data_IF_960316971196
#
_entry.id   IF_960316971196
#
_cell.length_a   1.000
_cell.length_b   1.000
_cell.length_c   1.000
_cell.angle_alpha   90.00
_cell.angle_beta   90.00
_cell.angle_gamma   90.00
#
_symmetry.space_group_name_H-M   'P 1'
#
loop_
_entity.id
_entity.type
_entity.pdbx_description
1 polymer ?
#
# COMPACT_ATOMS: atom_id res chain seq x y z
N UNK A 1 -16.36 2.47 -8.05
CA UNK A 1 -16.66 3.78 -7.46
C UNK A 1 -15.52 4.63 -8.55
N UNK A 2 -15.50 5.56 -8.64
CA UNK A 2 -14.84 6.49 -9.18
C UNK A 2 -13.26 7.06 -8.45
N UNK A 3 -12.36 6.76 -9.04
CA UNK A 3 -11.26 7.07 -8.67
C UNK A 3 -10.84 8.22 -8.14
N UNK A 4 -11.73 9.74 -8.42
CA UNK A 4 -11.61 11.26 -7.79
C UNK A 4 -12.22 10.42 -6.29
N UNK A 5 -13.19 9.97 -6.01
CA UNK A 5 -13.62 9.60 -4.85
C UNK A 5 -11.95 9.10 -3.68
N UNK A 6 -11.81 8.20 -3.86
CA UNK A 6 -10.59 7.88 -3.07
C UNK A 6 -9.39 8.94 -2.99
N UNK A 7 -9.14 9.61 -3.98
CA UNK A 7 -7.99 10.20 -3.77
C UNK A 7 -8.66 12.04 -3.39
N UNK A 8 -10.14 11.94 -2.73
CA UNK A 8 -10.20 12.81 -2.12
C UNK A 8 -10.60 12.18 -0.20
N UNK A 9 -10.15 11.12 -0.32
CA UNK A 9 -10.33 10.47 1.28
C UNK A 9 -8.50 10.50 1.52
N UNK A 10 -7.54 10.39 0.54
CA UNK A 10 -5.96 10.16 1.05
C UNK A 10 -6.23 11.78 1.65
N UNK A 11 -4.48 11.05 2.31
CA UNK A 11 -3.84 12.22 2.65
C UNK A 11 -2.93 13.21 1.89
N UNK A 12 -2.85 13.36 0.70
CA UNK A 12 -1.70 13.79 -0.09
C UNK A 12 -0.77 14.31 0.36
N UNK A 13 -1.23 15.29 1.27
CA UNK A 13 -0.27 16.15 2.01
C UNK A 13 1.04 15.60 2.34
N UNK A 14 0.30 14.12 3.67
CA UNK A 14 1.78 13.26 3.86
C UNK A 14 1.85 12.67 2.42
N UNK A 15 1.34 12.27 2.05
CA UNK A 15 2.09 11.75 0.95
C UNK A 15 3.10 11.89 0.14
N UNK A 16 3.02 13.48 -0.25
CA UNK A 16 4.06 14.62 -0.48
C UNK A 16 5.15 14.81 0.24
N UNK A 17 4.95 14.42 1.71
CA UNK A 17 6.43 14.31 2.69
C UNK A 17 7.21 13.11 2.38
N UNK A 18 6.65 12.06 2.19
CA UNK A 18 7.36 10.41 2.53
C UNK A 18 8.66 10.81 1.18
N UNK A 19 9.75 10.35 2.11
CA UNK A 19 11.21 10.90 1.10
C UNK A 19 11.17 9.89 -0.21
N UNK A 20 11.60 10.42 -1.32
CA UNK A 20 11.94 9.65 -2.22
C UNK A 20 13.39 9.42 -2.32
N UNK A 21 13.89 8.55 -1.51
CA UNK A 21 15.40 8.02 -1.38
C UNK A 21 15.97 7.00 -2.29
N UNK A 22 14.68 6.54 -3.04
CA UNK A 22 14.54 5.18 -3.85
C UNK A 22 13.61 5.78 -5.37
N UNK A 23 14.37 6.21 -5.64
CA UNK A 23 13.57 6.57 -7.54
C UNK A 23 13.14 5.26 -8.08
N UNK A 24 13.60 4.28 -7.83
CA UNK A 24 13.88 2.73 -8.68
C UNK A 24 12.80 1.94 -8.18
N UNK A 25 12.91 2.15 -7.03
CA UNK A 25 11.71 1.45 -6.05
C UNK A 25 10.42 1.98 -6.45
N UNK A 26 10.21 3.04 -6.30
CA UNK A 26 8.79 4.04 -6.75
C UNK A 26 8.93 3.48 -8.18
N UNK A 27 9.26 3.86 -8.98
CA UNK A 27 9.09 3.43 -10.83
C UNK A 27 8.73 1.94 -10.94
N UNK A 28 9.41 0.84 -10.33
CA UNK A 28 9.09 -0.08 -10.00
C UNK A 28 7.69 -0.75 -9.80
N UNK A 29 7.45 0.26 -8.57
CA UNK A 29 5.76 0.18 -8.07
C UNK A 29 4.53 0.57 -8.84
N UNK A 30 5.06 1.89 -9.21
CA UNK A 30 4.15 2.42 -10.03
C UNK A 30 3.82 1.55 -11.70
N UNK A 31 5.16 0.87 -12.38
CA UNK A 31 5.21 0.60 -13.63
C UNK A 31 3.80 -0.78 -12.91
N UNK A 32 3.88 -1.45 -11.92
CA UNK A 32 3.64 -2.47 -11.89
C UNK A 32 1.83 -2.80 -11.63
N UNK A 33 1.71 -1.12 -10.68
CA UNK A 33 0.21 -0.93 -10.78
C UNK A 33 -0.44 -0.83 -11.58
N UNK A 34 0.50 0.46 -12.80
CA UNK A 34 -0.44 0.75 -14.38
C UNK A 34 -0.69 -0.34 -15.08
N UNK A 35 0.43 -1.39 -14.85
CA UNK A 35 0.10 -2.51 -16.00
C UNK A 35 -1.00 -3.53 -15.64
N UNK A 36 -1.47 -2.99 -14.52
CA UNK A 36 -2.48 -3.95 -13.65
C UNK A 36 -4.11 -3.32 -13.55
N UNK A 37 -3.97 -1.90 -13.97
CA UNK A 37 -4.72 -0.49 -13.36
C UNK A 37 -5.96 -1.48 -14.52
N UNK A 38 -7.46 -1.27 -14.34
CA UNK A 38 -8.94 -1.64 -14.59
C UNK A 38 -8.97 -0.86 -15.73
N UNK A 39 -8.84 0.66 -15.56
CA UNK A 39 -8.70 1.88 -16.80
C UNK A 39 -7.24 3.00 -16.76
N UNK A 40 -7.10 3.89 -17.62
CA UNK A 40 -6.69 5.11 -17.68
C UNK A 40 -6.64 5.66 -16.63
N UNK A 41 -7.61 5.98 -16.09
CA UNK A 41 -8.66 7.15 -15.24
C UNK A 41 -8.24 6.86 -13.44
N UNK A 42 -7.56 5.23 -13.75
CA UNK A 42 -6.44 4.91 -11.80
C UNK A 42 -5.81 5.33 -11.87
N UNK A 43 -4.58 5.74 -13.05
CA UNK A 43 -3.37 6.49 -12.52
C UNK A 43 -2.86 6.88 -11.62
N UNK A 44 -3.55 8.18 -10.96
CA UNK A 44 -3.00 9.06 -10.03
C UNK A 44 -3.53 8.09 -8.98
N UNK A 45 -4.85 7.15 -8.70
CA UNK A 45 -4.37 6.06 -7.81
C UNK A 45 -3.11 5.14 -7.65
N UNK A 46 -2.65 4.80 -8.77
CA UNK A 46 -1.35 4.10 -8.92
C UNK A 46 -0.23 5.01 -8.59
N UNK A 47 0.05 5.97 -8.97
CA UNK A 47 1.20 6.99 -8.34
C UNK A 47 1.02 7.43 -6.76
N UNK A 48 -0.54 7.48 -6.15
CA UNK A 48 -0.82 7.40 -4.62
C UNK A 48 -0.31 6.28 -3.79
N UNK A 49 -0.76 5.04 -4.48
CA UNK A 49 -0.26 3.75 -3.75
C UNK A 49 1.35 3.35 -3.94
N UNK A 50 1.57 3.91 -4.97
CA UNK A 50 3.34 3.63 -5.16
C UNK A 50 3.98 4.54 -4.19
N UNK A 51 3.75 5.69 -3.95
CA UNK A 51 4.24 6.80 -3.37
C UNK A 51 3.80 6.13 -1.62
N UNK A 52 2.32 5.55 -1.29
CA UNK A 52 2.07 5.35 0.33
C UNK A 52 3.32 4.06 0.31
N UNK A 53 4.03 3.16 -0.55
CA UNK A 53 4.36 1.64 -0.61
C UNK A 53 5.79 2.31 0.40
N UNK A 54 6.29 3.38 0.01
CA UNK A 54 7.32 4.16 0.76
C UNK A 54 7.16 4.71 2.22
N UNK A 55 6.40 4.66 2.20
CA UNK A 55 5.93 5.01 3.78
C UNK A 55 6.45 4.04 4.76
N UNK A 56 6.54 4.42 6.26
CA UNK A 56 7.02 3.51 7.28
C UNK A 56 5.76 2.48 8.00
N UNK A 57 4.04 3.11 7.83
CA UNK A 57 3.33 3.08 7.96
C UNK A 57 2.36 1.63 7.67
N UNK A 58 1.36 1.25 7.98
CA UNK A 58 0.41 0.62 6.58
C UNK A 58 0.00 1.14 5.60
N UNK A 59 -0.12 0.62 4.57
CA UNK A 59 -0.46 1.19 3.25
C UNK A 59 -1.61 2.29 3.67
N UNK A 60 -2.51 1.52 4.06
CA UNK A 60 -4.06 2.20 4.05
C UNK A 60 -3.77 3.83 5.35
N UNK A 61 -2.95 3.63 6.03
CA UNK A 61 -2.61 4.91 7.08
C UNK A 61 -1.73 5.96 6.13
N UNK A 62 -0.43 5.31 5.35
CA UNK A 62 -0.05 6.43 4.89
C UNK A 62 -0.89 7.11 3.68
N UNK A 63 -1.60 6.05 3.18
CA UNK A 63 -2.47 6.74 1.76
C UNK A 63 -3.97 7.71 2.95
N UNK A 64 -3.63 7.45 4.19
CA UNK A 64 -4.89 8.41 4.39
C UNK A 64 -5.98 7.78 4.40
N UNK A 65 -6.31 6.34 4.26
CA UNK A 65 -7.69 5.70 4.51
C UNK A 65 -8.15 5.25 5.75
N UNK A 66 -9.23 5.06 6.23
CA UNK A 66 -9.70 5.03 7.69
C UNK A 66 -9.46 3.75 8.03
N UNK A 67 -9.41 2.66 6.97
CA UNK A 67 -8.89 1.18 7.41
C UNK A 67 -8.13 0.45 6.06
N UNK A 68 -8.00 -0.68 6.37
CA UNK A 68 -7.37 -1.58 5.45
C UNK A 68 -8.56 -2.28 4.48
N UNK A 69 -9.47 -2.33 4.93
CA UNK A 69 -11.17 -2.74 4.37
C UNK A 69 -10.98 -1.63 2.99
N UNK A 70 -11.44 -0.48 3.24
CA UNK A 70 -11.20 0.53 2.08
C UNK A 70 -10.23 0.71 1.46
N UNK A 71 -8.67 0.22 1.54
CA UNK A 71 -7.70 -0.16 0.92
C UNK A 71 -8.30 -1.38 -0.01
N UNK A 72 -9.07 -2.17 0.72
CA UNK A 72 -8.68 -3.43 -0.21
C UNK A 72 -10.03 -3.27 -1.42
N UNK A 73 -10.84 -2.78 -0.73
CA UNK A 73 -11.76 -1.96 -1.46
C UNK A 73 -11.25 -1.21 -3.22
N UNK A 74 -10.63 -0.13 -2.61
CA UNK A 74 -9.87 0.81 -3.56
C UNK A 74 -9.19 -0.59 -4.66
N UNK A 75 -8.67 -1.59 -4.06
CA UNK A 75 -7.53 -2.74 -4.86
C UNK A 75 -8.55 -3.44 -5.67
N UNK A 76 -9.87 -4.00 -5.48
CA UNK A 76 -10.81 -4.81 -5.96
C UNK A 76 -11.30 -3.86 -7.01
N UNK A 77 -11.83 -2.34 -7.06
CA UNK A 77 -12.39 -2.09 -7.65
C UNK A 77 -11.40 -1.16 -8.90
N UNK A 78 -10.39 -0.45 -8.64
CA UNK A 78 -9.58 -0.38 -9.33
C UNK A 78 -8.47 -1.01 -10.12
N UNK A 79 -7.79 -2.21 -9.39
CA UNK A 79 -6.40 -3.15 -8.89
C UNK A 79 -7.41 -4.33 -9.69
N UNK A 80 -8.62 -5.06 -10.05
CA UNK A 80 -8.82 -5.94 -9.35
C UNK A 80 -8.30 -7.70 -9.70
N UNK A 81 -7.19 -7.39 -11.26
CA UNK A 81 -6.25 -8.40 -11.31
C UNK A 81 -5.40 -8.81 -10.12
N UNK A 82 -4.19 -7.41 -9.30
CA UNK A 82 -3.72 -7.72 -7.97
C UNK A 82 -5.03 -8.19 -7.34
N UNK A 83 -5.44 -7.30 -6.99
CA UNK A 83 -6.63 -8.22 -5.83
C UNK A 83 -6.92 -9.43 -6.11
N UNK A 84 -7.50 -10.31 -7.48
CA UNK A 84 -7.38 -11.26 -7.12
C UNK A 84 -6.61 -12.29 -7.06
N UNK A 85 -5.03 -11.51 -6.96
CA UNK A 85 -3.92 -12.49 -7.20
C UNK A 85 -3.58 -12.56 -5.84
N UNK A 86 -3.68 -11.72 -4.57
CA UNK A 86 -3.66 -11.53 -3.06
C UNK A 86 -4.84 -12.21 -2.67
N UNK A 87 -4.69 -14.04 -2.60
CA UNK A 87 -5.32 -15.04 -2.04
C UNK A 87 -5.50 -14.73 -1.16
N UNK A 88 -4.53 -15.04 0.00
CA UNK A 88 -4.32 -14.68 1.01
C UNK A 88 -4.68 -14.06 2.00
N UNK A 89 -5.02 -12.70 1.93
CA UNK A 89 -5.16 -11.29 2.14
C UNK A 89 -3.84 -10.96 3.01
N UNK A 90 -2.81 -11.27 2.16
CA UNK A 90 -1.18 -10.46 2.81
C UNK A 90 -1.36 -9.17 2.80
N UNK A 91 -0.77 -8.20 3.97
CA UNK A 91 -0.24 -7.47 3.52
C UNK A 91 -0.01 -6.65 2.07
N UNK A 92 -0.78 -5.53 2.05
CA UNK A 92 -0.59 -4.98 0.54
C UNK A 92 0.64 -4.43 -0.13
N UNK A 93 1.62 -3.90 0.97
CA UNK A 93 3.09 -3.52 0.89
C UNK A 93 3.50 -4.86 0.57
N UNK A 94 3.62 -5.98 1.63
CA UNK A 94 4.69 -7.45 1.20
C UNK A 94 3.78 -8.06 -0.16
N UNK A 95 2.55 -8.27 -0.62
CA UNK A 95 1.94 -8.24 -1.78
C UNK A 95 2.97 -7.66 -3.05
N UNK A 96 2.99 -6.09 -2.98
CA UNK A 96 3.60 -6.18 -3.82
C UNK A 96 4.93 -5.99 -4.35
N UNK A 97 5.75 -6.22 -3.43
CA UNK A 97 7.41 -6.98 -3.42
C UNK A 97 7.22 -8.24 -3.62
N UNK A 98 6.51 -8.50 -3.29
CA UNK A 98 6.47 -10.31 -3.67
C UNK A 98 6.15 -10.51 -5.15
N UNK A 99 5.74 -9.74 -6.02
CA UNK A 99 5.45 -9.18 -7.15
C UNK A 99 6.30 -8.85 -7.99
N UNK A 100 7.07 -7.34 -7.19
CA UNK A 100 8.00 -7.06 -8.08
C UNK A 100 9.31 -8.18 -8.11
N UNK A 101 9.36 -9.19 -6.74
CA UNK A 101 10.77 -9.94 -7.17
C UNK A 101 10.23 -11.13 -7.68
N UNK A 102 9.02 -11.74 -7.76
CA UNK A 102 8.41 -12.73 -9.23
C UNK A 102 8.81 -12.30 -10.76
N UNK A 103 8.29 -10.87 -10.85
CA UNK A 103 9.20 -10.46 -12.10
C UNK A 103 10.54 -10.47 -12.56
N UNK A 104 10.93 -9.99 -11.43
CA UNK A 104 12.98 -10.36 -11.53
C UNK A 104 13.31 -11.28 -11.57
N UNK A 105 12.25 -12.65 -11.34
CA UNK A 105 12.62 -13.77 -10.92
C UNK A 105 13.36 -14.44 -9.81
N UNK A 106 13.30 -13.45 -8.84
CA UNK A 106 13.95 -13.40 -7.39
C UNK A 106 13.11 -14.44 -6.62
N UNK A 107 13.74 -15.39 -6.08
CA UNK A 107 13.03 -15.89 -4.89
C UNK A 107 12.89 -15.47 -3.60
N UNK A 108 11.71 -14.30 -3.32
CA UNK A 108 11.71 -13.90 -2.33
C UNK A 108 12.07 -14.63 -0.95
N UNK A 109 10.99 -15.83 -0.90
CA UNK A 109 10.60 -16.35 0.42
C UNK A 109 11.50 -17.94 0.00
N UNK A 110 12.27 -17.79 0.80
CA UNK A 110 13.14 -19.65 1.06
C UNK A 110 12.27 -20.52 1.49
N UNK A 111 11.18 -20.61 2.04
CA UNK A 111 9.92 -21.67 1.89
C UNK A 111 9.70 -22.02 1.40
N UNK A 112 9.14 -23.32 1.29
CA UNK A 112 8.42 -23.87 -0.37
C UNK A 112 7.07 -23.42 -0.08
N UNK A 113 6.27 -23.06 0.67
CA UNK A 113 4.45 -22.44 0.71
C UNK A 113 4.75 -21.40 1.84
N UNK A 114 3.63 -20.44 1.49
CA UNK A 114 3.38 -19.51 3.05
C UNK A 114 2.97 -20.41 3.97
N UNK A 115 2.48 -21.72 3.98
CA UNK A 115 1.82 -22.22 5.17
C UNK A 115 2.47 -22.96 6.08
N UNK A 116 3.60 -22.85 5.57
CA UNK A 116 5.18 -23.91 6.49
C UNK A 116 5.86 -22.67 7.00
N UNK A 117 5.73 -21.57 6.46
CA UNK A 117 6.90 -20.47 6.77
C UNK A 117 6.83 -20.12 8.31
N UNK A 118 7.65 -19.73 9.06
CA UNK A 118 7.85 -20.12 10.19
C UNK A 118 7.32 -18.07 10.81
N UNK A 119 7.90 -17.26 9.53
CA UNK A 119 7.45 -15.77 9.47
C UNK A 119 5.61 -15.50 9.15
N UNK A 120 5.08 -16.19 8.77
CA UNK A 120 3.50 -15.77 8.60
C UNK A 120 2.78 -14.19 8.71
N UNK A 121 3.38 -14.02 10.19
CA UNK A 121 3.18 -12.73 11.17
C UNK A 121 3.50 -11.72 10.52
N UNK A 122 4.70 -11.87 9.79
CA UNK A 122 5.10 -10.56 9.39
C UNK A 122 4.54 -10.17 7.29
N UNK A 123 4.07 -10.88 7.19
CA UNK A 123 3.30 -11.42 5.50
C UNK A 123 1.97 -11.11 5.85
N UNK A 124 1.44 -11.95 6.73
CA UNK A 124 -0.21 -11.94 6.78
C UNK A 124 -0.46 -11.31 8.48
N UNK A 125 -2.13 -11.44 8.44
CA UNK A 125 -2.67 -10.72 9.66
C UNK A 125 -3.34 -9.37 9.67
N UNK A 126 -3.67 -8.93 10.73
CA UNK A 126 -4.48 -8.10 10.82
C UNK A 126 -3.76 -6.64 10.91
N UNK A 127 -4.24 -5.88 10.31
CA UNK A 127 -3.31 -4.55 10.35
C UNK A 127 -4.60 -3.15 11.11
N UNK A 128 -4.73 -3.75 12.47
CA UNK A 128 -5.65 -3.23 13.65
C UNK A 128 -4.26 -1.96 13.84
N UNK A 129 -5.10 -0.45 13.91
CA UNK A 129 -4.20 0.64 14.43
C UNK A 129 -5.16 1.61 13.94
N UNK A 130 -5.45 3.27 14.42
CA UNK A 130 -6.00 4.20 14.02
C UNK A 130 -5.48 5.47 12.76
N UNK A 131 -6.12 5.43 12.01
CA UNK A 131 -5.84 6.73 11.07
C UNK A 131 -5.07 7.34 11.16
N UNK A 132 -4.21 8.15 10.45
CA UNK A 132 -2.74 8.82 10.91
C UNK A 132 -3.97 10.26 10.77
N UNK A 133 -4.68 10.62 10.32
CA UNK A 133 -5.47 12.06 10.45
C UNK A 133 -6.00 12.24 12.01
N UNK A 134 -6.23 11.34 12.30
CA UNK A 134 -6.78 11.55 13.80
C UNK A 134 -5.98 11.92 14.89
N UNK A 135 -4.72 12.29 14.52
CA UNK A 135 -3.99 13.16 15.69
C UNK A 135 -3.46 14.58 15.17
N UNK A 136 -4.83 15.54 14.94
CA UNK A 136 -4.85 16.86 14.43
C UNK A 136 -5.19 17.39 15.40
N UNK A 137 -4.81 17.60 16.83
CA UNK A 137 -4.86 19.04 17.83
C UNK A 137 -4.29 18.33 18.98
N UNK A 138 -2.82 18.18 19.01
CA UNK A 138 -2.34 18.47 20.24
C UNK A 138 -1.14 19.17 20.55
N UNK A 139 -1.19 20.52 20.42
CA UNK A 139 -0.11 21.51 21.50
C UNK A 139 0.21 21.28 22.44
N UNK A 140 1.13 20.79 22.98
CA UNK A 140 2.05 20.85 23.93
C UNK A 140 3.04 22.10 24.46
N UNK A 141 3.18 22.52 24.19
CA UNK A 141 4.40 24.08 24.88
C UNK A 141 4.17 23.36 26.56
N UNK A 142 5.55 22.91 26.75
CA UNK A 142 5.48 23.04 28.39
C UNK A 142 7.00 22.26 28.71
N UNK A 143 7.79 23.32 28.67
CA UNK A 143 8.08 24.11 29.77
C UNK A 143 8.92 22.98 30.63
N UNK A 144 10.34 22.68 30.90
CA UNK A 144 11.10 23.12 31.69
C UNK A 144 12.62 23.63 31.46
#
# INVERSE_FOLDING_TARGET
MQPAHYLKLMDLGHLARIPQCRDDEHGELLTLLLDHAASPEAAPLAAAVAKGCLGHNHLWQDLGLPDRQALSCLMQEHFPRLFARNTGNMRWKKFFYLQLCEQAEIRACRAPSCGVCAHQDECFGDEAGQPLRSLGTASQAAAL
#
